data_IF_620421837601
#
_entry.id   IF_620421837601
#
_cell.length_a   1.000
_cell.length_b   1.000
_cell.length_c   1.000
_cell.angle_alpha   90.00
_cell.angle_beta   90.00
_cell.angle_gamma   90.00
#
_symmetry.space_group_name_H-M   'P 1'
#
loop_
_entity.id
_entity.type
_entity.pdbx_description
1 polymer ?
#
# COMPACT_ATOMS: atom_id res chain seq x y z
N UNK A 1 9.42 32.01 10.90
CA UNK A 1 7.87 32.08 9.72
C UNK A 1 6.39 30.79 10.47
N UNK A 2 5.47 31.35 11.15
CA UNK A 2 4.42 30.48 11.57
C UNK A 2 3.13 30.68 11.17
N UNK A 3 1.92 29.67 11.28
CA UNK A 3 0.57 30.19 10.98
C UNK A 3 -0.07 31.17 11.92
N UNK A 4 -0.46 32.36 11.35
CA UNK A 4 -0.65 32.94 12.40
C UNK A 4 -1.51 32.86 13.22
N UNK A 5 -2.67 32.19 12.75
CA UNK A 5 -4.50 31.84 13.18
C UNK A 5 -4.77 30.56 13.12
N UNK A 6 -5.39 30.04 13.97
CA UNK A 6 -5.97 28.38 13.82
C UNK A 6 -6.49 28.13 12.50
N UNK A 7 -7.39 28.80 11.83
CA UNK A 7 -7.80 28.36 10.39
C UNK A 7 -7.12 28.38 9.23
N UNK A 8 -5.88 28.84 9.50
CA UNK A 8 -4.79 29.01 9.01
C UNK A 8 -4.19 27.74 8.68
N UNK A 9 -4.11 27.17 10.05
CA UNK A 9 -3.13 26.11 10.04
C UNK A 9 -3.96 24.96 10.10
N UNK A 10 -5.83 24.48 9.72
CA UNK A 10 -6.45 24.05 9.24
C UNK A 10 -6.41 23.82 8.21
N UNK A 11 -6.89 25.01 7.53
CA UNK A 11 -6.03 25.13 6.09
C UNK A 11 -5.05 24.34 5.47
N UNK A 12 -3.92 24.35 6.11
CA UNK A 12 -2.82 24.04 5.11
C UNK A 12 -2.59 22.69 5.68
N UNK A 13 -3.16 22.38 6.78
CA UNK A 13 -3.17 20.75 7.23
C UNK A 13 -4.70 19.50 5.93
N UNK A 14 -5.47 20.46 5.89
CA UNK A 14 -6.38 20.49 5.15
C UNK A 14 -6.05 20.17 3.52
N UNK A 15 -5.22 20.92 3.11
CA UNK A 15 -4.61 21.29 1.23
C UNK A 15 -2.90 20.48 1.26
N UNK A 16 -2.31 20.09 2.51
CA UNK A 16 -1.15 19.11 2.76
C UNK A 16 -1.89 17.89 2.48
N UNK A 17 -2.89 17.28 3.19
CA UNK A 17 -3.74 16.13 3.06
C UNK A 17 -4.06 15.53 1.78
N UNK A 18 -5.09 17.10 1.32
CA UNK A 18 -5.29 16.39 -0.22
C UNK A 18 -4.09 16.26 -1.24
N UNK A 19 -3.20 17.19 -0.99
CA UNK A 19 -1.79 17.01 -2.12
C UNK A 19 -0.76 15.92 -1.86
N UNK A 20 -1.10 15.12 -0.68
CA UNK A 20 -0.01 13.99 -0.09
C UNK A 20 -0.46 12.89 -1.22
N UNK A 21 -1.41 12.36 -1.95
CA UNK A 21 -1.82 11.02 -2.98
C UNK A 21 -1.15 11.81 -4.52
N UNK A 22 -0.89 12.71 -4.82
CA UNK A 22 -0.15 13.00 -5.65
C UNK A 22 1.58 13.00 -5.65
N UNK A 23 2.26 12.36 -4.46
CA UNK A 23 3.09 11.47 -4.16
C UNK A 23 3.38 10.26 -4.94
N UNK A 24 2.01 9.45 -5.33
CA UNK A 24 1.93 8.27 -5.55
C UNK A 24 1.75 8.52 -7.12
N UNK A 25 1.76 7.26 -7.55
CA UNK A 25 1.55 6.58 -9.30
C UNK A 25 -0.29 7.48 -9.26
N UNK A 26 -0.40 7.74 -10.32
CA UNK A 26 -0.38 7.73 -11.34
C UNK A 26 0.95 9.18 -11.73
N UNK A 27 0.87 9.73 -10.81
CA UNK A 27 1.48 11.19 -10.80
C UNK A 27 2.88 11.63 -9.66
N UNK A 28 3.41 10.70 -9.09
CA UNK A 28 4.82 10.39 -8.80
C UNK A 28 5.64 11.68 -8.60
N UNK A 29 5.14 12.65 -7.76
CA UNK A 29 5.49 14.02 -7.22
C UNK A 29 6.22 13.55 -5.61
N UNK A 30 7.27 13.12 -6.14
CA UNK A 30 7.79 11.95 -4.89
C UNK A 30 8.07 12.73 -3.79
N UNK A 31 8.16 14.38 -4.01
CA UNK A 31 8.76 15.34 -2.88
C UNK A 31 7.83 15.54 -2.38
N UNK A 32 6.32 15.61 -2.77
CA UNK A 32 5.05 16.38 -1.89
C UNK A 32 4.63 15.49 -0.78
N UNK A 33 4.79 14.11 -0.42
CA UNK A 33 4.60 13.41 0.40
C UNK A 33 5.77 13.56 1.83
N UNK A 34 6.72 14.22 1.76
CA UNK A 34 7.44 14.61 3.06
C UNK A 34 7.41 15.95 3.07
N UNK A 35 6.59 17.06 1.79
CA UNK A 35 6.50 18.34 1.77
C UNK A 35 5.84 18.27 2.46
N UNK A 36 4.39 17.48 2.50
CA UNK A 36 3.23 18.17 3.45
C UNK A 36 3.05 17.42 4.87
N UNK A 37 3.90 16.14 4.95
CA UNK A 37 4.12 16.12 6.37
C UNK A 37 4.94 16.96 7.05
N UNK A 38 6.01 17.67 6.33
CA UNK A 38 6.83 19.24 6.70
C UNK A 38 5.74 19.95 7.26
N UNK A 39 4.93 20.69 6.83
CA UNK A 39 3.75 21.55 6.52
C UNK A 39 3.19 21.16 7.43
N UNK A 40 2.68 19.57 8.06
CA UNK A 40 1.80 19.31 9.49
C UNK A 40 2.60 19.13 10.55
N UNK A 41 3.88 18.77 10.85
CA UNK A 41 4.61 19.09 11.80
C UNK A 41 4.96 20.53 12.16
N UNK A 42 5.12 21.31 11.26
CA UNK A 42 4.90 22.75 11.72
C UNK A 42 3.86 23.54 12.34
N UNK A 43 3.04 23.23 11.54
CA UNK A 43 1.62 23.24 12.38
C UNK A 43 1.54 22.75 13.81
N UNK A 44 2.15 21.45 13.80
CA UNK A 44 1.85 20.46 15.29
C UNK A 44 2.59 21.72 15.91
N UNK A 45 4.15 22.13 16.01
CA UNK A 45 4.91 22.82 16.59
C UNK A 45 4.57 23.56 18.01
N UNK A 46 3.10 24.51 17.78
CA UNK A 46 2.87 25.25 18.42
C UNK A 46 1.68 24.88 18.80
N UNK A 47 0.58 23.45 18.37
CA UNK A 47 -0.79 23.65 18.69
C UNK A 47 -0.48 22.78 20.14
N UNK A 48 -1.64 23.30 20.42
CA UNK A 48 -2.38 22.42 21.58
C UNK A 48 -2.86 20.74 21.56
N UNK A 49 -2.90 19.99 22.48
CA UNK A 49 -3.15 18.37 22.08
C UNK A 49 -4.59 18.32 21.18
N UNK A 50 -5.35 19.27 21.72
CA UNK A 50 -6.32 19.19 20.56
C UNK A 50 -6.80 19.88 19.48
N UNK A 51 -6.07 20.64 19.60
CA UNK A 51 -5.59 21.35 18.29
C UNK A 51 -4.68 20.81 17.06
N UNK A 52 -3.90 19.75 17.84
CA UNK A 52 -2.86 18.90 16.83
C UNK A 52 -3.74 17.45 16.65
N UNK A 53 -4.32 17.38 17.15
CA UNK A 53 -5.45 15.81 17.18
C UNK A 53 -6.36 16.60 15.76
N UNK A 54 -7.36 17.70 16.09
CA UNK A 54 -7.95 18.43 14.66
C UNK A 54 -7.76 18.26 13.71
N UNK A 55 -6.24 18.78 13.41
CA UNK A 55 -5.21 19.04 12.27
C UNK A 55 -4.51 17.89 12.00
N UNK A 56 -4.51 16.99 12.55
CA UNK A 56 -3.90 15.61 12.17
C UNK A 56 -4.63 15.02 11.74
N UNK A 57 -6.19 15.14 12.30
CA UNK A 57 -7.66 14.25 11.28
C UNK A 57 -7.70 14.66 10.43
N UNK A 58 -7.90 16.33 10.00
CA UNK A 58 -8.08 17.34 8.67
C UNK A 58 -7.24 16.79 7.76
N UNK A 59 -5.90 16.73 7.93
CA UNK A 59 -4.79 16.51 7.12
C UNK A 59 -5.00 14.79 6.89
N UNK A 60 -5.16 13.67 7.83
CA UNK A 60 -5.60 12.72 7.18
C UNK A 60 -6.69 12.14 6.65
N UNK A 61 -7.99 12.92 7.06
CA UNK A 61 -9.32 12.84 6.24
C UNK A 61 -9.19 13.37 4.66
N UNK A 62 -8.34 14.33 4.57
CA UNK A 62 -7.87 14.74 3.15
C UNK A 62 -7.13 13.81 2.08
N UNK A 63 -6.22 13.23 2.94
CA UNK A 63 -5.33 12.34 2.60
C UNK A 63 -5.57 10.82 1.68
N UNK A 64 -7.03 10.55 2.74
CA UNK A 64 -7.26 9.22 2.19
C UNK A 64 -8.81 9.50 1.78
N UNK A 65 -9.37 10.70 1.54
CA UNK A 65 -10.49 11.22 0.29
C UNK A 65 -9.96 11.25 -0.75
N UNK A 66 -8.55 12.21 -0.95
CA UNK A 66 -7.75 12.03 -2.25
C UNK A 66 -7.51 10.71 -2.99
N UNK A 67 -6.69 9.86 -1.66
CA UNK A 67 -5.80 8.60 -2.23
C UNK A 67 -6.42 7.51 -2.03
N UNK A 68 -7.75 7.18 -1.39
CA UNK A 68 -8.22 6.15 -1.87
C UNK A 68 -9.85 6.00 -1.89
N UNK A 69 -10.43 7.20 -2.62
CA UNK A 69 -11.09 7.58 -3.24
C UNK A 69 -11.80 6.20 -4.66
N UNK A 70 -10.89 5.34 -4.56
CA UNK A 70 -11.18 4.81 -5.86
C UNK A 70 -12.24 3.81 -5.24
N UNK A 71 -12.08 3.37 -4.07
CA UNK A 71 -12.85 2.06 -3.27
C UNK A 71 -14.49 2.71 -3.19
N UNK A 72 -14.77 4.11 -3.54
CA UNK A 72 -16.06 4.26 -4.62
C UNK A 72 -16.72 3.33 -5.51
N UNK A 73 -15.90 2.91 -6.46
CA UNK A 73 -15.91 2.32 -7.47
C UNK A 73 -16.11 0.49 -7.65
N UNK A 74 -15.49 -0.04 -6.21
CA UNK A 74 -15.60 -1.22 -6.05
C UNK A 74 -16.61 -1.21 -5.15
N UNK A 75 -16.90 -0.34 -4.32
CA UNK A 75 -18.51 -0.51 -3.15
C UNK A 75 -19.85 -0.39 -4.66
N UNK A 76 -19.42 0.84 -5.27
CA UNK A 76 -20.91 1.37 -6.06
C UNK A 76 -20.87 0.61 -7.01
N UNK A 77 -20.01 0.45 -8.51
CA UNK A 77 -20.44 -0.29 -9.45
C UNK A 77 -20.34 -2.15 -9.26
N UNK A 78 -19.09 -2.45 -8.70
CA UNK A 78 -19.34 -4.03 -8.28
C UNK A 78 -19.44 -4.20 -7.74
N UNK A 79 -19.79 -3.62 -6.40
CA UNK A 79 -20.58 -4.01 -5.21
C UNK A 79 -22.30 -3.77 -5.17
N UNK A 80 -22.65 -3.53 -6.16
CA UNK A 80 -23.98 -3.10 -6.37
C UNK A 80 -24.53 -1.55 -5.35
N UNK A 81 -23.63 -1.27 -4.34
CA UNK A 81 -24.38 -0.66 -3.19
C UNK A 81 -24.50 0.79 -4.26
N UNK A 82 -26.04 1.58 -3.51
CA UNK A 82 -26.75 2.37 -3.84
C UNK A 82 -25.38 3.72 -4.00
N UNK A 83 -25.07 4.88 -4.91
CA UNK A 83 -24.12 5.90 -4.69
C UNK A 83 -24.07 5.90 -3.27
N UNK A 84 -25.29 6.85 -2.60
CA UNK A 84 -24.95 7.36 -1.29
C UNK A 84 -24.30 6.83 -0.14
N UNK A 85 -25.01 5.52 -0.29
CA UNK A 85 -24.09 4.69 0.83
C UNK A 85 -22.92 4.06 0.47
N UNK A 86 -22.66 3.95 -0.92
CA UNK A 86 -21.42 4.27 -1.43
C UNK A 86 -20.17 5.19 -0.93
N UNK A 87 -20.51 6.37 -1.30
CA UNK A 87 -20.06 7.65 -0.37
C UNK A 87 -20.06 7.90 0.77
N UNK A 88 -21.15 7.39 1.85
CA UNK A 88 -21.03 7.40 3.10
C UNK A 88 -20.20 6.36 3.40
N UNK A 89 -20.03 5.09 3.11
CA UNK A 89 -19.05 4.02 3.14
C UNK A 89 -17.38 4.09 3.53
N UNK A 90 -17.04 4.90 1.89
CA UNK A 90 -15.90 5.76 1.93
C UNK A 90 -15.45 6.96 2.70
N UNK A 91 -15.93 7.96 3.18
CA UNK A 91 -15.98 9.01 4.19
C UNK A 91 -15.65 8.09 5.93
N UNK A 92 -16.81 7.13 5.44
CA UNK A 92 -16.42 6.66 6.92
C UNK A 92 -14.99 6.11 7.16
N UNK A 93 -14.84 5.19 5.94
CA UNK A 93 -13.29 4.20 5.62
C UNK A 93 -12.26 5.70 6.02
N UNK A 94 -12.43 6.81 5.12
CA UNK A 94 -11.23 7.92 5.19
C UNK A 94 -11.06 8.50 6.91
N UNK A 95 -12.33 8.86 7.32
CA UNK A 95 -12.20 9.66 9.06
C UNK A 95 -11.74 8.31 9.70
N UNK A 96 -11.49 6.50 10.04
CA UNK A 96 -11.26 5.59 10.28
C UNK A 96 -9.53 6.19 10.08
N UNK A 97 -9.23 6.14 8.88
CA UNK A 97 -8.00 6.27 8.56
C UNK A 97 -7.32 7.76 8.59
N UNK A 98 -7.96 8.58 9.02
CA UNK A 98 -7.53 9.77 9.55
C UNK A 98 -7.52 9.84 11.04
N UNK A 99 -8.13 9.06 11.86
CA UNK A 99 -7.87 8.45 12.96
C UNK A 99 -6.22 8.23 13.81
N UNK A 100 -5.75 7.91 12.71
CA UNK A 100 -4.20 7.65 12.66
C UNK A 100 -3.41 9.00 13.35
N UNK A 101 -3.31 9.82 11.97
CA UNK A 101 -2.76 11.20 11.75
C UNK A 101 -3.10 12.35 13.03
N UNK A 102 -4.60 12.04 13.49
CA UNK A 102 -5.39 12.39 14.45
C UNK A 102 -4.41 11.86 16.06
N UNK A 103 -4.31 10.75 16.44
CA UNK A 103 -4.03 10.20 17.32
C UNK A 103 -2.11 10.47 17.69
N UNK A 104 -1.32 11.00 16.60
CA UNK A 104 -0.41 11.17 16.66
C UNK A 104 -0.02 12.76 16.39
N UNK A 105 -0.69 13.92 16.10
CA UNK A 105 -0.52 15.06 16.36
C UNK A 105 -1.14 15.35 17.70
N UNK A 106 -2.17 14.25 18.27
CA UNK A 106 -2.22 14.63 19.92
C UNK A 106 -1.51 14.35 20.99
N UNK A 107 -0.69 12.93 20.52
CA UNK A 107 0.69 12.25 21.37
C UNK A 107 1.52 12.85 21.16
N UNK A 108 2.05 13.16 20.50
CA UNK A 108 2.85 14.60 20.20
C UNK A 108 3.19 15.90 20.88
N UNK A 109 2.14 15.81 21.24
CA UNK A 109 1.59 17.37 22.16
C UNK A 109 1.38 17.30 23.63
N UNK A 110 1.75 15.25 23.60
CA UNK A 110 1.56 15.41 25.33
C UNK A 110 3.05 14.75 25.55
N UNK A 111 3.53 13.81 24.15
CA UNK A 111 4.48 13.25 24.67
C UNK A 111 5.96 14.15 24.59
N UNK A 112 7.19 13.81 25.54
CA UNK A 112 8.36 14.22 24.92
C UNK A 112 8.90 16.06 25.70
N UNK A 113 9.38 16.40 25.00
CA UNK A 113 10.11 17.83 25.55
C UNK A 113 9.47 19.09 25.26
N UNK A 114 9.01 20.01 26.01
CA UNK A 114 8.59 21.17 25.78
C UNK A 114 9.19 21.75 24.31
N UNK A 115 10.28 21.38 24.24
CA UNK A 115 10.91 22.39 22.68
C UNK A 115 10.59 21.80 21.49
N UNK A 116 9.88 22.67 20.94
CA UNK A 116 9.44 21.89 19.53
C UNK A 116 9.91 21.96 18.35
N UNK A 117 11.71 21.99 18.70
CA UNK A 117 12.38 21.46 17.74
C UNK A 117 13.09 19.82 18.24
N UNK A 118 13.24 19.74 19.33
CA UNK A 118 13.33 18.45 20.24
C UNK A 118 12.26 17.73 19.55
N UNK A 119 11.18 17.63 20.18
CA UNK A 119 9.78 16.88 19.48
C UNK A 119 9.97 16.56 17.87
N UNK A 120 10.21 17.81 17.39
CA UNK A 120 10.24 17.35 15.93
C UNK A 120 11.17 16.47 15.43
N UNK A 121 12.11 15.86 16.49
CA UNK A 121 13.10 15.06 15.89
C UNK A 121 12.84 13.93 16.38
N UNK A 122 12.79 13.73 17.60
CA UNK A 122 12.67 13.05 18.56
C UNK A 122 10.96 12.04 18.93
N UNK A 123 10.43 12.32 18.47
CA UNK A 123 8.76 12.22 19.06
C UNK A 123 7.97 11.96 17.61
N UNK A 124 8.02 12.96 17.03
CA UNK A 124 7.22 13.21 15.43
C UNK A 124 7.26 11.84 14.59
N UNK A 125 8.71 11.92 14.18
CA UNK A 125 9.32 10.96 12.95
C UNK A 125 8.78 9.66 13.79
N UNK A 126 8.98 9.04 14.88
CA UNK A 126 8.68 7.56 15.57
C UNK A 126 7.48 7.45 15.78
N UNK A 127 6.56 8.81 16.18
CA UNK A 127 5.07 8.38 16.45
C UNK A 127 4.50 8.40 15.07
N UNK A 128 4.85 9.07 14.27
CA UNK A 128 4.64 8.76 12.93
C UNK A 128 4.46 7.20 12.27
N UNK A 129 5.59 6.80 12.41
CA UNK A 129 5.70 5.29 11.79
C UNK A 129 5.27 4.77 12.20
N UNK A 130 4.47 4.57 14.17
CA UNK A 130 4.21 3.76 14.69
C UNK A 130 2.76 4.01 14.11
N UNK A 131 2.05 5.27 13.76
CA UNK A 131 0.99 5.64 12.98
C UNK A 131 0.86 4.29 11.93
N UNK A 132 1.67 3.98 10.91
CA UNK A 132 1.81 3.70 9.69
C UNK A 132 1.73 2.43 9.85
N UNK A 133 3.11 1.72 10.69
CA UNK A 133 2.77 0.49 11.28
C UNK A 133 1.43 -0.38 11.75
N UNK A 134 0.77 0.65 13.05
CA UNK A 134 -0.59 0.70 13.13
C UNK A 134 -1.62 0.38 11.86
N UNK A 135 -1.23 0.96 11.41
CA UNK A 135 -2.41 1.07 10.65
C UNK A 135 -2.62 -0.09 9.22
N UNK A 136 -1.24 -0.37 9.14
CA UNK A 136 -1.14 -1.91 8.19
C UNK A 136 -1.29 -3.00 9.19
N UNK A 137 -1.53 -3.38 10.29
CA UNK A 137 -1.34 -4.61 11.06
C UNK A 137 -2.66 -4.08 11.85
N UNK A 138 -3.29 -3.26 12.66
CA UNK A 138 -4.95 -3.31 13.59
C UNK A 138 -5.72 -4.03 12.50
N UNK A 139 -6.83 -4.71 12.71
CA UNK A 139 -7.94 -5.26 12.13
C UNK A 139 -7.69 -5.90 10.40
N UNK A 140 -6.57 -6.36 10.68
CA UNK A 140 -6.16 -7.08 9.17
C UNK A 140 -5.21 -5.98 8.20
N UNK A 141 -5.50 -4.98 8.31
CA UNK A 141 -4.46 -4.00 8.41
C UNK A 141 -4.35 -3.49 6.89
N UNK A 142 -4.16 -2.03 6.30
CA UNK A 142 -4.42 -1.03 5.21
C UNK A 142 -3.42 -0.45 4.94
N UNK A 143 -2.54 -1.11 4.32
CA UNK A 143 -0.84 -0.68 4.54
C UNK A 143 -1.30 0.90 3.33
N UNK A 144 -1.80 1.34 2.76
CA UNK A 144 -1.77 2.09 1.50
C UNK A 144 -1.19 3.46 2.24
N UNK A 145 -0.90 4.43 0.59
CA UNK A 145 -0.08 5.77 1.07
C UNK A 145 1.15 5.87 2.17
N UNK A 146 1.90 4.60 2.73
CA UNK A 146 2.87 4.59 3.22
C UNK A 146 4.14 6.01 3.02
N UNK A 147 4.64 6.53 3.54
CA UNK A 147 5.38 7.55 3.39
C UNK A 147 6.63 7.15 2.50
N UNK A 148 6.93 6.04 2.90
CA UNK A 148 8.14 5.39 2.33
C UNK A 148 7.93 4.91 0.65
N UNK A 149 6.67 4.51 0.29
CA UNK A 149 6.50 4.14 -1.03
C UNK A 149 6.88 5.54 -1.93
N UNK A 150 6.78 6.64 -1.45
CA UNK A 150 6.69 7.74 -2.45
C UNK A 150 8.18 7.78 -3.20
N UNK A 151 9.57 6.95 -2.46
CA UNK A 151 10.47 7.01 -3.07
C UNK A 151 11.13 5.31 -4.14
N UNK A 152 10.24 5.04 -4.12
CA UNK A 152 10.46 3.78 -4.49
C UNK A 152 11.31 4.08 -6.12
N UNK A 153 11.03 4.96 -6.94
CA UNK A 153 11.51 5.40 -8.11
C UNK A 153 12.90 7.06 -7.83
N UNK A 154 13.06 6.69 -6.45
CA UNK A 154 14.34 7.75 -6.39
C UNK A 154 15.72 7.23 -5.87
N UNK A 155 16.47 8.26 -5.99
CA UNK A 155 17.77 7.55 -4.96
C UNK A 155 17.83 7.16 -3.59
N UNK A 156 16.64 7.51 -2.29
CA UNK A 156 16.11 6.86 -1.68
C UNK A 156 16.07 5.37 -1.99
N UNK A 157 15.61 4.77 -3.04
CA UNK A 157 15.03 3.17 -3.34
C UNK A 157 16.76 2.68 -2.83
N UNK A 158 17.85 3.00 -3.13
CA UNK A 158 18.52 1.66 -2.47
C UNK A 158 18.88 1.38 -1.02
N UNK A 159 17.81 2.28 -0.13
CA UNK A 159 17.50 2.09 1.21
C UNK A 159 16.73 1.08 1.54
N UNK A 160 15.66 0.69 0.51
CA UNK A 160 14.65 -0.41 0.14
C UNK A 160 14.70 -1.34 0.86
N UNK A 161 16.00 -2.31 0.52
CA UNK A 161 15.99 -3.92 0.66
C UNK A 161 17.51 -3.62 1.89
N UNK A 162 17.32 -2.84 2.48
CA UNK A 162 17.92 -2.54 4.03
C UNK A 162 16.98 -2.68 4.96
N UNK A 163 16.38 -1.13 5.27
CA UNK A 163 15.18 -0.87 6.21
C UNK A 163 13.78 -0.74 5.73
N UNK A 164 13.30 -1.69 4.40
CA UNK A 164 12.51 -1.49 4.25
C UNK A 164 11.70 -0.10 3.74
N UNK A 165 10.28 -0.61 3.30
CA UNK A 165 9.31 0.84 3.53
C UNK A 165 8.85 1.54 4.11
N UNK A 166 8.80 0.92 5.63
CA UNK A 166 8.50 1.68 7.36
C UNK A 166 10.20 2.47 7.46
N UNK A 167 11.04 1.53 7.34
CA UNK A 167 12.58 2.06 7.78
C UNK A 167 12.81 3.41 6.67
N UNK A 168 12.27 3.89 5.52
CA UNK A 168 12.38 4.70 4.84
C UNK A 168 11.82 5.38 4.67
N UNK A 169 10.35 5.13 5.80
CA UNK A 169 9.31 6.50 5.73
C UNK A 169 10.06 7.04 7.03
N UNK A 170 10.92 6.69 7.84
CA UNK A 170 11.26 6.97 9.49
C UNK A 170 12.42 7.76 8.92
N UNK A 171 13.13 7.49 8.08
CA UNK A 171 14.21 8.23 7.60
C UNK A 171 13.51 9.24 6.70
N UNK A 172 12.92 9.31 6.16
CA UNK A 172 12.06 10.34 5.65
C UNK A 172 11.54 11.35 6.54
N UNK A 173 10.60 10.53 8.24
CA UNK A 173 9.99 11.86 8.96
C UNK A 173 11.01 12.33 9.30
N UNK A 174 12.14 11.42 9.77
CA UNK A 174 13.59 12.38 10.66
C UNK A 174 14.00 13.58 9.55
N UNK A 175 14.01 13.47 8.75
CA UNK A 175 14.62 14.44 7.71
C UNK A 175 13.95 15.47 7.65
N UNK A 176 12.38 15.33 7.71
CA UNK A 176 11.60 16.49 7.96
C UNK A 176 11.73 16.79 9.06
N UNK A 177 11.41 16.23 10.60
CA UNK A 177 11.71 16.65 11.79
C UNK A 177 12.98 17.36 11.90
N UNK A 178 14.40 17.15 11.79
CA UNK A 178 15.41 17.90 11.31
C UNK A 178 15.24 19.41 10.68
N UNK A 179 14.76 19.02 9.34
CA UNK A 179 13.75 20.53 8.71
C UNK A 179 13.33 21.35 9.87
N UNK A 180 11.91 20.75 10.09
CA UNK A 180 11.14 21.83 10.95
C UNK A 180 12.04 22.22 12.05
N UNK A 181 12.90 21.82 13.02
CA UNK A 181 13.37 22.10 14.27
C UNK A 181 14.55 23.26 13.69
N UNK A 182 15.26 22.55 12.36
CA UNK A 182 16.24 23.96 12.28
C UNK A 182 15.28 25.39 12.01
N UNK A 183 14.08 25.01 11.51
CA UNK A 183 13.09 26.33 11.71
C UNK A 183 12.99 27.24 12.84
N UNK A 184 12.68 26.36 13.49
CA UNK A 184 12.29 26.31 14.85
C UNK A 184 13.46 26.82 15.95
N UNK A 185 14.56 26.29 16.05
CA UNK A 185 16.34 26.40 16.52
C UNK A 185 17.17 27.89 16.28
N UNK A 186 17.68 27.89 17.21
CA UNK A 186 18.72 29.62 17.00
C UNK A 186 19.85 28.96 17.67
N UNK A 187 20.82 29.00 17.32
CA UNK A 187 22.31 29.08 17.14
C UNK A 187 22.78 27.15 17.46
N UNK A 188 23.19 27.04 18.92
CA UNK A 188 23.62 25.69 18.31
C UNK A 188 22.29 24.41 18.85
N UNK A 189 21.24 25.23 18.82
CA UNK A 189 20.54 24.29 19.46
C UNK A 189 19.65 23.23 17.46
N UNK A 190 20.78 24.59 17.01
CA UNK A 190 20.49 23.49 15.02
C UNK A 190 21.59 22.51 14.80
N UNK A 191 22.73 22.20 15.87
CA UNK A 191 23.51 21.43 15.27
C UNK A 191 23.38 19.68 15.67
N UNK A 192 22.26 19.88 16.57
CA UNK A 192 21.60 18.32 16.46
C UNK A 192 20.84 17.80 15.22
N UNK A 193 19.68 18.63 14.67
CA UNK A 193 19.32 18.55 13.36
C UNK A 193 20.16 18.56 11.97
N UNK A 194 20.61 19.23 12.33
CA UNK A 194 22.38 19.76 10.61
C UNK A 194 23.28 18.16 10.84
N UNK A 195 23.39 17.76 11.97
CA UNK A 195 24.20 16.20 12.01
C UNK A 195 23.01 15.03 11.68
N UNK A 196 21.84 15.17 12.28
CA UNK A 196 20.98 14.19 11.48
C UNK A 196 20.89 14.02 10.33
N UNK A 197 20.77 15.67 9.58
CA UNK A 197 20.66 15.43 8.05
C UNK A 197 21.92 14.97 7.25
N UNK A 198 23.02 14.90 7.69
CA UNK A 198 24.52 14.81 7.68
C UNK A 198 24.72 13.43 7.46
N UNK A 199 24.00 12.75 8.81
CA UNK A 199 24.17 11.06 8.79
C UNK A 199 23.37 10.76 7.86
N UNK A 200 21.94 11.16 7.84
CA UNK A 200 21.10 10.40 6.46
C UNK A 200 21.77 10.72 5.26
N UNK A 201 22.45 11.95 4.74
CA UNK A 201 22.96 12.20 3.58
C UNK A 201 23.93 11.26 3.70
N UNK A 202 24.92 10.94 4.50
CA UNK A 202 26.29 9.91 4.41
C UNK A 202 25.55 8.01 4.03
N UNK A 203 24.40 8.37 5.20
CA UNK A 203 24.49 6.57 5.38
C UNK A 203 23.41 6.50 3.74
N UNK A 204 22.66 7.35 3.09
CA UNK A 204 22.45 7.35 1.98
C UNK A 204 23.15 6.52 0.90
N UNK A 205 24.39 7.77 0.88
CA UNK A 205 25.43 7.34 0.11
C UNK A 205 26.21 6.26 0.12
N UNK A 206 26.60 5.82 1.21
CA UNK A 206 26.57 4.24 1.94
C UNK A 206 25.86 3.56 0.92
N UNK A 207 24.75 3.23 1.16
CA UNK A 207 24.02 2.34 0.97
C UNK A 207 23.46 1.92 -0.58
N UNK A 208 24.07 3.28 -1.75
CA UNK A 208 24.43 2.77 -2.89
C UNK A 208 25.32 1.92 -3.34
N UNK A 209 26.27 1.88 -2.84
CA UNK A 209 27.84 1.09 -2.89
C UNK A 209 27.21 -0.41 -3.10
N UNK A 210 26.98 -0.87 -1.92
CA UNK A 210 26.81 -2.39 -2.02
C UNK A 210 26.05 -3.32 -3.01
N UNK A 211 25.95 -3.82 -4.07
CA UNK A 211 25.24 -5.14 -4.62
C UNK A 211 24.94 -6.20 -3.69
N UNK A 212 23.15 -6.05 -3.63
CA UNK A 212 23.22 -6.93 -2.85
C UNK A 212 22.72 -8.06 -3.26
N UNK A 213 22.22 -8.71 -5.04
CA UNK A 213 21.96 -9.67 -5.11
C UNK A 213 22.75 -9.92 -6.81
N UNK A 214 22.97 -11.37 -6.74
CA UNK A 214 23.79 -11.33 -8.23
C UNK A 214 22.95 -12.27 -9.23
N UNK A 215 22.79 -12.73 -9.99
CA UNK A 215 22.28 -13.64 -10.88
C UNK A 215 22.51 -15.07 -10.37
N UNK A 216 21.18 -15.83 -9.89
CA UNK A 216 21.31 -17.10 -9.74
C UNK A 216 21.40 -18.36 -10.43
N UNK A 217 21.25 -18.18 -11.90
CA UNK A 217 21.61 -18.39 -13.39
C UNK A 217 21.32 -17.97 -14.51
N UNK A 218 20.60 -18.36 -15.75
CA UNK A 218 20.63 -17.91 -16.86
C UNK A 218 18.95 -17.59 -16.77
N UNK A 219 18.64 -16.37 -17.28
CA UNK A 219 17.61 -15.56 -17.59
C UNK A 219 16.46 -16.43 -17.63
N UNK A 220 15.40 -16.08 -17.31
CA UNK A 220 13.90 -16.97 -17.73
C UNK A 220 13.16 -15.86 -18.39
N UNK A 221 12.79 -16.57 -20.09
CA UNK A 221 12.06 -16.12 -20.67
C UNK A 221 10.56 -16.01 -20.46
N UNK A 222 10.04 -15.34 -19.24
CA UNK A 222 8.80 -15.06 -18.73
C UNK A 222 7.91 -14.31 -20.27
N UNK A 223 6.53 -15.40 -20.03
CA UNK A 223 5.25 -14.33 -20.86
C UNK A 223 4.00 -14.35 -19.84
N UNK A 224 3.41 -12.62 -19.54
CA UNK A 224 2.54 -13.13 -18.91
C UNK A 224 0.96 -12.70 -20.15
N UNK A 225 0.04 -13.32 -19.59
CA UNK A 225 -1.01 -13.17 -20.29
C UNK A 225 -2.44 -12.86 -20.16
N UNK A 226 -2.52 -11.54 -20.96
CA UNK A 226 -4.14 -10.70 -20.09
C UNK A 226 -4.79 -10.70 -21.09
N UNK A 227 -5.90 -11.69 -20.60
CA UNK A 227 -7.18 -12.11 -21.71
C UNK A 227 -8.27 -10.64 -21.56
N UNK A 228 -7.80 -9.97 -20.54
CA UNK A 228 -8.42 -9.15 -20.20
C UNK A 228 -10.58 -8.66 -19.86
N UNK A 229 -10.64 -10.03 -19.72
CA UNK A 229 -12.42 -10.25 -19.34
C UNK A 229 -13.04 -9.40 -18.28
N UNK A 230 -13.95 -9.29 -18.55
CA UNK A 230 -14.76 -8.01 -17.82
C UNK A 230 -15.64 -8.61 -16.90
N UNK A 231 -15.27 -8.66 -15.11
CA UNK A 231 -15.65 -8.72 -14.47
C UNK A 231 -16.79 -9.29 -14.10
N UNK A 232 -18.14 -8.39 -15.06
CA UNK A 232 -19.59 -9.16 -15.54
C UNK A 232 -18.98 -10.07 -16.00
N UNK A 233 -18.85 -10.55 -16.83
CA UNK A 233 -18.46 -12.04 -17.62
C UNK A 233 -17.52 -12.81 -16.57
N UNK A 234 -16.51 -12.53 -16.15
CA UNK A 234 -15.80 -13.47 -15.72
C UNK A 234 -16.36 -14.70 -14.88
N UNK A 235 -17.59 -14.33 -13.99
CA UNK A 235 -18.34 -15.32 -12.96
C UNK A 235 -19.68 -15.66 -13.47
N UNK A 236 -19.83 -15.56 -14.69
CA UNK A 236 -20.78 -16.44 -15.45
C UNK A 236 -20.26 -18.00 -16.38
N UNK A 237 -21.01 -18.84 -15.64
CA UNK A 237 -20.45 -20.25 -15.98
C UNK A 237 -20.51 -20.86 -17.59
N UNK A 238 -21.61 -20.12 -18.25
CA UNK A 238 -21.48 -20.46 -19.94
C UNK A 238 -20.21 -19.69 -20.36
N UNK A 239 -19.55 -18.67 -19.48
CA UNK A 239 -18.41 -18.41 -20.21
C UNK A 239 -17.05 -19.17 -20.20
N UNK A 240 -16.91 -20.06 -18.94
CA UNK A 240 -15.76 -20.32 -18.16
C UNK A 240 -15.20 -21.35 -19.34
N UNK A 241 -15.75 -22.12 -20.03
CA UNK A 241 -14.72 -22.70 -21.29
C UNK A 241 -14.17 -22.26 -22.47
N UNK A 242 -15.00 -20.78 -22.41
CA UNK A 242 -14.52 -19.47 -23.64
C UNK A 242 -13.17 -19.02 -23.10
N UNK A 243 -13.35 -18.69 -21.79
CA UNK A 243 -12.14 -17.74 -21.36
C UNK A 243 -11.30 -18.78 -20.82
N UNK A 244 -11.48 -20.27 -20.43
CA UNK A 244 -10.26 -21.08 -20.32
C UNK A 244 -9.28 -21.32 -21.90
N UNK A 245 -10.61 -21.28 -23.23
CA UNK A 245 -9.60 -22.09 -23.89
C UNK A 245 -8.79 -20.65 -24.88
N UNK A 246 -9.34 -19.25 -24.64
CA UNK A 246 -8.82 -18.14 -24.97
C UNK A 246 -7.70 -18.14 -24.14
N UNK A 247 -7.29 -18.29 -22.80
CA UNK A 247 -6.15 -18.36 -22.04
C UNK A 247 -4.86 -19.20 -22.63
N UNK A 248 -5.41 -20.60 -22.65
CA UNK A 248 -4.89 -21.66 -23.86
C UNK A 248 -4.29 -21.24 -24.92
N UNK A 249 -5.03 -20.78 -26.11
CA UNK A 249 -5.00 -19.98 -27.22
C UNK A 249 -3.59 -19.24 -27.59
N UNK A 250 -4.01 -18.34 -26.48
CA UNK A 250 -3.00 -16.93 -26.40
C UNK A 250 -1.75 -17.40 -26.11
N UNK A 251 -2.03 -18.34 -24.98
CA UNK A 251 -0.60 -19.12 -24.30
C UNK A 251 0.46 -19.98 -25.26
N UNK A 252 -0.19 -21.13 -26.17
CA UNK A 252 0.24 -21.69 -27.06
C UNK A 252 0.77 -20.88 -28.87
N UNK A 253 0.19 -19.59 -28.46
CA UNK A 253 0.84 -18.86 -30.10
C UNK A 253 2.26 -18.28 -29.30
N UNK A 254 2.97 -18.44 -28.21
CA UNK A 254 4.35 -17.65 -27.82
C UNK A 254 5.02 -19.18 -27.19
N UNK A 255 5.90 -18.76 -28.73
CA UNK A 255 6.92 -19.88 -28.95
C UNK A 255 8.10 -19.27 -27.65
N UNK A 256 9.16 -20.48 -27.08
CA UNK A 256 10.31 -20.09 -26.89
C UNK A 256 10.00 -19.39 -25.21
N UNK A 257 8.71 -19.25 -24.79
CA UNK A 257 8.74 -19.20 -23.57
C UNK A 257 9.07 -20.30 -22.28
N UNK A 258 10.16 -20.02 -21.21
CA UNK A 258 10.11 -20.61 -19.92
C UNK A 258 8.91 -21.22 -19.08
N UNK A 259 8.46 -20.20 -19.01
CA UNK A 259 7.25 -19.96 -18.37
C UNK A 259 6.30 -18.96 -18.72
N UNK A 260 5.03 -19.43 -18.35
CA UNK A 260 3.56 -18.70 -18.89
C UNK A 260 3.18 -18.47 -17.64
N UNK A 261 2.67 -17.38 -17.03
CA UNK A 261 1.88 -16.11 -16.31
C UNK A 261 0.30 -15.93 -16.47
N UNK A 262 -0.86 -16.85 -15.92
CA UNK A 262 -2.09 -16.35 -16.03
C UNK A 262 -2.15 -15.72 -14.99
N UNK A 263 -3.29 -14.37 -15.07
CA UNK A 263 -3.43 -13.76 -13.11
C UNK A 263 -4.31 -14.32 -12.75
N UNK A 264 -4.27 -13.97 -11.20
CA UNK A 264 -5.66 -14.17 -10.16
C UNK A 264 -6.74 -14.47 -10.36
N UNK A 265 -7.52 -15.96 -10.36
CA UNK A 265 -8.49 -16.47 -11.06
C UNK A 265 -8.83 -16.23 -12.72
N UNK A 266 -7.68 -16.28 -13.20
CA UNK A 266 -7.67 -16.53 -14.44
C UNK A 266 -8.44 -17.27 -15.27
N UNK A 267 -9.09 -18.48 -14.42
CA UNK A 267 -10.23 -19.67 -14.64
C UNK A 267 -11.45 -19.34 -13.78
N UNK A 268 -12.00 -19.22 -14.31
CA UNK A 268 -13.52 -19.17 -13.55
C UNK A 268 -13.97 -20.33 -13.43
N UNK A 269 -13.07 -21.26 -12.66
CA UNK A 269 -13.44 -22.65 -11.94
C UNK A 269 -13.08 -23.15 -10.76
N UNK A 270 -13.40 -24.10 -10.34
CA UNK A 270 -12.39 -24.82 -9.02
C UNK A 270 -11.79 -25.99 -9.54
N UNK A 271 -10.53 -26.04 -8.88
CA UNK A 271 -9.50 -26.97 -9.67
C UNK A 271 -9.57 -28.45 -9.73
N UNK A 272 -10.63 -28.85 -9.24
CA UNK A 272 -11.65 -30.16 -9.13
C UNK A 272 -12.41 -29.99 -10.49
N UNK A 273 -12.84 -28.87 -10.82
CA UNK A 273 -13.99 -28.88 -11.93
C UNK A 273 -13.08 -28.84 -13.36
N UNK A 274 -11.83 -28.40 -13.23
CA UNK A 274 -11.17 -28.41 -14.95
C UNK A 274 -10.39 -29.80 -15.14
N UNK A 275 -11.10 -30.15 -16.52
CA UNK A 275 -11.17 -31.05 -17.40
C UNK A 275 -9.75 -31.77 -17.25
N UNK A 276 -9.75 -33.06 -16.72
CA UNK A 276 -8.13 -33.05 -16.87
C UNK A 276 -7.40 -33.33 -18.25
N UNK A 277 -8.10 -33.66 -19.58
CA UNK A 277 -7.54 -33.20 -21.17
C UNK A 277 -6.99 -31.63 -21.01
N UNK A 278 -7.58 -30.50 -20.41
CA UNK A 278 -7.05 -29.30 -20.64
C UNK A 278 -5.41 -29.29 -19.70
N UNK A 279 -5.84 -30.00 -18.15
CA UNK A 279 -4.33 -29.76 -17.68
C UNK A 279 -3.49 -30.47 -18.53
N UNK A 280 -3.53 -31.61 -19.24
CA UNK A 280 -2.79 -32.40 -19.63
C UNK A 280 -2.48 -31.66 -20.74
N UNK A 281 -3.05 -30.56 -21.20
CA UNK A 281 -2.36 -29.94 -22.40
C UNK A 281 -1.32 -28.33 -22.09
N UNK A 282 -1.69 -28.35 -20.53
CA UNK A 282 -0.77 -27.14 -19.76
C UNK A 282 0.53 -28.08 -19.01
N UNK A 283 0.40 -29.49 -18.89
CA UNK A 283 1.42 -30.43 -18.51
C UNK A 283 2.49 -30.43 -20.27
N UNK A 284 1.97 -31.05 -21.16
CA UNK A 284 2.51 -31.18 -22.49
C UNK A 284 2.88 -30.05 -23.35
N UNK A 285 2.84 -28.82 -22.70
CA UNK A 285 3.56 -27.93 -23.15
C UNK A 285 5.27 -27.55 -23.02
N UNK A 286 5.59 -26.79 -23.58
CA UNK A 286 7.31 -26.73 -23.62
C UNK A 286 7.46 -25.73 -22.85
N UNK A 287 6.71 -25.06 -21.83
CA UNK A 287 7.07 -23.90 -21.20
C UNK A 287 5.69 -24.58 -19.80
N UNK A 288 6.42 -23.71 -18.84
CA UNK A 288 5.71 -24.05 -17.28
C UNK A 288 4.86 -23.51 -17.28
N UNK A 289 3.95 -23.36 -16.16
CA UNK A 289 2.80 -22.53 -16.26
C UNK A 289 2.80 -22.12 -14.80
N UNK A 290 2.02 -20.74 -14.38
CA UNK A 290 1.51 -20.24 -12.70
C UNK A 290 0.50 -19.45 -13.60
N UNK A 291 -0.97 -20.23 -12.66
CA UNK A 291 -2.26 -19.73 -12.88
C UNK A 291 -3.11 -19.34 -12.00
N UNK A 292 -3.43 -18.58 -11.64
CA UNK A 292 -4.56 -17.69 -10.54
C UNK A 292 -5.91 -18.90 -10.54
N UNK A 293 -6.55 -20.00 -9.30
CA UNK A 293 -7.67 -20.39 -10.04
C UNK A 293 -8.50 -20.46 -7.78
N UNK A 294 -9.70 -21.48 -8.48
CA UNK A 294 -10.27 -21.14 -7.01
C UNK A 294 -9.89 -22.68 -6.50
N UNK A 295 -9.99 -23.66 -5.45
CA UNK A 295 -9.62 -24.52 -5.24
C UNK A 295 -11.16 -25.00 -3.79
N UNK A 296 -11.22 -26.21 -3.68
CA UNK A 296 -12.22 -26.34 -2.70
C UNK A 296 -11.95 -27.42 -1.86
N UNK A 297 -11.97 -27.48 -0.31
CA UNK A 297 -11.37 -29.19 0.31
C UNK A 297 -12.52 -30.40 -0.73
N UNK A 298 -13.93 -30.06 -0.90
CA UNK A 298 -14.71 -30.90 -0.78
C UNK A 298 -15.99 -30.66 -1.72
N UNK A 299 -17.02 -31.53 -1.98
CA UNK A 299 -18.28 -30.75 -2.79
C UNK A 299 -19.30 -31.01 -1.46
N UNK A 300 -18.92 -30.75 -0.35
CA UNK A 300 -20.03 -30.69 0.65
C UNK A 300 -20.00 -29.41 1.03
N UNK A 301 -21.41 -29.13 1.50
CA UNK A 301 -21.85 -27.71 2.01
C UNK A 301 -20.86 -27.19 2.87
N UNK A 302 -20.95 -25.53 2.71
CA UNK A 302 -20.00 -24.92 3.95
C UNK A 302 -18.50 -25.45 4.08
N UNK A 303 -17.90 -26.60 2.97
CA UNK A 303 -16.58 -26.58 2.70
C UNK A 303 -15.68 -25.09 2.38
N UNK A 304 -14.57 -25.32 3.25
CA UNK A 304 -12.97 -24.01 2.66
C UNK A 304 -12.91 -24.23 1.47
N UNK A 305 -13.26 -22.85 1.01
CA UNK A 305 -12.38 -22.49 -0.45
C UNK A 305 -11.36 -21.46 -0.52
N UNK A 306 -10.43 -21.44 -1.54
CA UNK A 306 -9.28 -20.93 -1.70
C UNK A 306 -9.23 -20.06 -2.78
N UNK A 307 -8.76 -19.37 -3.01
CA UNK A 307 -8.04 -18.21 -3.15
C UNK A 307 -6.53 -18.89 -4.29
N UNK A 308 -6.37 -19.57 -5.25
CA UNK A 308 -4.75 -20.44 -5.17
C UNK A 308 -4.17 -19.84 -6.72
N UNK A 309 -2.52 -19.84 -6.47
CA UNK A 309 -2.03 -19.69 -7.62
C UNK A 309 -1.53 -21.47 -7.78
N UNK A 310 -0.93 -21.94 -8.93
CA UNK A 310 -0.86 -23.23 -9.19
C UNK A 310 0.21 -23.54 -10.25
N UNK A 311 1.25 -23.87 -9.83
CA UNK A 311 2.38 -24.25 -10.65
C UNK A 311 1.90 -25.41 -11.37
N UNK A 312 2.05 -25.67 -12.97
CA UNK A 312 1.62 -26.37 -13.66
C UNK A 312 3.13 -26.65 -14.74
N UNK A 313 3.69 -27.97 -14.92
CA UNK A 313 4.88 -28.48 -15.78
C UNK A 313 5.46 -29.07 -15.04
N UNK A 314 6.92 -28.99 -14.97
CA UNK A 314 8.04 -30.11 -14.51
C UNK A 314 7.82 -30.14 -13.58
N UNK A 315 7.12 -28.97 -12.27
CA UNK A 315 6.93 -29.54 -11.03
C UNK A 315 5.77 -29.13 -10.56
N UNK A 316 4.77 -29.71 -9.99
CA UNK A 316 3.27 -29.24 -9.17
C UNK A 316 3.75 -28.47 -8.15
N UNK A 317 2.99 -26.99 -7.93
CA UNK A 317 3.13 -26.51 -7.04
C UNK A 317 2.17 -25.57 -6.47
N UNK A 318 1.40 -25.46 -5.17
CA UNK A 318 0.25 -24.71 -4.91
C UNK A 318 0.59 -24.05 -4.00
N UNK A 319 0.27 -22.31 -4.09
CA UNK A 319 0.06 -21.61 -3.12
C UNK A 319 -1.38 -21.00 -2.40
N UNK A 320 -2.06 -21.09 -1.38
CA UNK A 320 -3.01 -20.79 -0.74
C UNK A 320 -2.76 -19.44 -0.44
N UNK A 321 -3.81 -18.50 -1.14
CA UNK A 321 -4.01 -16.54 -0.32
C UNK A 321 -3.94 -16.81 0.87
N UNK A 322 -3.02 -16.35 1.61
CA UNK A 322 -3.01 -16.40 3.29
C UNK A 322 -3.78 -15.05 3.66
N UNK A 323 -3.29 -13.68 3.35
CA UNK A 323 -4.20 -12.60 3.58
C UNK A 323 -5.36 -11.99 2.93
N UNK A 324 -6.62 -12.38 3.64
CA UNK A 324 -7.77 -12.15 2.83
C UNK A 324 -8.32 -10.71 2.79
N UNK A 325 -8.81 -10.53 1.80
CA UNK A 325 -9.40 -8.51 1.52
C UNK A 325 -11.07 -8.53 2.37
N UNK A 326 -11.22 -8.12 4.12
CA UNK A 326 -12.41 -7.69 4.47
C UNK A 326 -13.59 -7.22 3.59
N UNK A 327 -14.41 -7.93 3.62
CA UNK A 327 -15.63 -7.46 3.23
C UNK A 327 -16.07 -7.82 1.61
N UNK A 328 -14.42 -8.70 0.72
CA UNK A 328 -14.58 -8.83 -0.53
C UNK A 328 -14.68 -10.35 -0.07
N UNK A 329 -13.57 -10.64 0.51
CA UNK A 329 -13.51 -12.64 0.54
C UNK A 329 -13.90 -13.24 1.75
N UNK A 330 -13.75 -12.12 2.92
CA UNK A 330 -14.74 -12.61 3.88
C UNK A 330 -15.52 -11.42 4.58
N UNK A 331 -16.36 -11.98 5.60
CA UNK A 331 -17.05 -10.95 6.20
C UNK A 331 -16.44 -11.07 7.44
N UNK A 332 -15.93 -9.88 8.12
CA UNK A 332 -15.67 -9.60 9.25
C UNK A 332 -16.56 -9.82 10.71
N UNK A 333 -16.26 -10.09 11.56
CA UNK A 333 -17.27 -10.78 12.55
C UNK A 333 -18.97 -11.16 12.10
N UNK A 334 -18.68 -12.15 11.39
CA UNK A 334 -19.65 -12.55 10.48
C UNK A 334 -20.87 -13.52 11.72
N UNK A 335 -20.38 -13.95 12.59
CA UNK A 335 -20.84 -14.60 14.44
C UNK A 335 -21.98 -13.55 14.91
N UNK A 336 -21.71 -12.22 14.79
CA UNK A 336 -22.60 -11.19 15.02
C UNK A 336 -24.08 -11.09 14.38
N UNK A 337 -23.84 -11.28 13.32
CA UNK A 337 -24.65 -10.97 11.99
C UNK A 337 -25.91 -11.72 12.26
#
# INVERSE_FOLDING_TARGET
>A
MGFPGSAMRIAAAALSGLAYPLAFAPFDLFWLAPVTVAVLFLVWAKASARQAALQGFVFGLGMALAGVSWIYVSLSEFGGMPAPLAGGAVLIFAALMALYPMAIGFLQARLGPRSPAARAVLVMPVLWILGEWLRGNLMSGFPWLYLGYSQVDTPLAALLPIIGTLGLGLWLALAVGALVAIVHGVGWARALPVGVLLVLCVCTALARLPVFVTPAGEPLNVALVQHNVSLSDKWQSHNASNIASAYLHESEALSGADLIVWPEAALPAYLDEIAPAFLARLEDHEADFLLGALARESLEPDTPYYNVAVGIGKARSLYRKHQLVPFGEYLPLAALL
#
